data_IF_340110629108
#
_entry.id   IF_340110629108
#
_cell.length_a   1.000
_cell.length_b   1.000
_cell.length_c   1.000
_cell.angle_alpha   90.00
_cell.angle_beta   90.00
_cell.angle_gamma   90.00
#
_symmetry.space_group_name_H-M   'P 1'
#
loop_
_entity.id
_entity.type
_entity.pdbx_description
1 polymer ?
#
# COMPACT_ATOMS: atom_id res chain seq x y z
N UNK A 1 -55.11 12.16 62.88
CA UNK A 1 -53.96 11.21 63.36
C UNK A 1 -53.38 10.52 62.68
N UNK A 2 -54.66 9.53 62.29
CA UNK A 2 -53.97 8.36 61.38
C UNK A 2 -53.69 8.70 59.78
N UNK A 3 -53.94 9.89 59.49
CA UNK A 3 -53.85 10.21 58.32
C UNK A 3 -52.12 10.73 58.02
N UNK A 4 -51.84 11.60 58.88
CA UNK A 4 -50.64 12.07 59.37
C UNK A 4 -49.60 10.61 59.73
N UNK A 5 -49.96 9.97 60.54
CA UNK A 5 -48.68 8.64 60.34
C UNK A 5 -48.45 7.71 59.40
N UNK A 6 -49.58 7.75 58.20
CA UNK A 6 -49.26 7.24 57.05
C UNK A 6 -48.24 7.95 55.91
N UNK A 7 -48.34 9.21 56.19
CA UNK A 7 -48.25 10.07 55.17
C UNK A 7 -46.46 10.26 55.69
N UNK A 8 -46.10 10.26 57.03
CA UNK A 8 -44.78 9.81 57.47
C UNK A 8 -43.86 8.53 57.23
N UNK A 9 -44.80 8.01 56.95
CA UNK A 9 -43.98 6.28 56.35
C UNK A 9 -43.91 6.27 55.60
N UNK A 10 -44.55 6.85 54.59
CA UNK A 10 -44.90 6.98 53.12
C UNK A 10 -43.13 7.65 52.76
N UNK A 11 -43.24 9.11 53.24
CA UNK A 11 -42.11 10.00 53.24
C UNK A 11 -40.85 9.29 53.90
N UNK A 12 -40.45 8.26 54.62
CA UNK A 12 -39.50 7.51 55.02
C UNK A 12 -39.02 6.20 54.67
N UNK A 13 -40.39 5.72 53.85
CA UNK A 13 -40.20 4.59 52.67
C UNK A 13 -39.42 5.18 51.00
N UNK A 14 -39.96 6.82 51.27
CA UNK A 14 -39.40 7.07 49.75
C UNK A 14 -38.23 7.74 49.49
N UNK A 15 -37.86 8.38 51.42
CA UNK A 15 -36.31 8.73 51.54
C UNK A 15 -34.88 7.25 51.25
N UNK A 16 -35.66 6.37 52.09
CA UNK A 16 -35.27 4.90 52.04
C UNK A 16 -34.69 4.27 50.40
N UNK A 17 -35.79 4.74 49.57
CA UNK A 17 -35.88 4.19 47.94
C UNK A 17 -34.91 4.96 47.61
N UNK A 18 -35.09 6.40 48.02
CA UNK A 18 -33.77 7.75 46.86
C UNK A 18 -32.51 7.13 47.54
N UNK A 19 -32.08 6.72 49.02
CA UNK A 19 -31.07 6.07 49.41
C UNK A 19 -30.25 4.91 48.29
N UNK A 20 -31.47 4.30 48.25
CA UNK A 20 -30.69 2.97 48.12
C UNK A 20 -30.67 3.32 46.30
N UNK A 21 -30.75 4.15 45.67
CA UNK A 21 -30.96 4.44 44.19
C UNK A 21 -29.18 5.17 44.23
N UNK A 22 -28.50 5.50 44.97
CA UNK A 22 -27.65 6.37 45.21
C UNK A 22 -26.50 6.09 45.72
N UNK A 23 -26.38 4.59 45.95
CA UNK A 23 -25.34 3.80 45.79
C UNK A 23 -25.08 3.05 44.80
N UNK A 24 -24.50 3.96 43.99
CA UNK A 24 -24.20 2.91 42.91
C UNK A 24 -22.82 2.66 43.43
N UNK A 25 -22.45 1.56 43.54
CA UNK A 25 -20.88 1.33 43.70
C UNK A 25 -20.04 1.89 42.82
N UNK A 26 -19.12 2.28 43.23
CA UNK A 26 -18.09 3.07 42.45
C UNK A 26 -17.66 1.72 41.79
N UNK A 27 -16.96 1.71 40.10
CA UNK A 27 -16.70 0.26 39.49
C UNK A 27 -15.37 0.01 40.10
N UNK A 28 -15.05 -1.27 40.39
CA UNK A 28 -13.94 -1.56 41.36
C UNK A 28 -12.42 -1.34 40.44
N UNK A 29 -11.97 -0.86 41.19
CA UNK A 29 -10.56 -0.18 40.20
C UNK A 29 -9.82 -1.63 39.89
N UNK A 30 -9.35 -1.66 38.72
CA UNK A 30 -8.35 -3.15 38.38
C UNK A 30 -6.86 -2.81 38.72
N UNK A 31 -6.04 -3.02 39.19
CA UNK A 31 -5.04 -2.87 39.66
C UNK A 31 -3.75 -3.86 38.15
N UNK A 32 -3.30 -3.05 37.81
CA UNK A 32 -2.19 -3.36 36.49
C UNK A 32 -0.73 -3.17 37.26
N UNK A 33 0.14 -4.28 37.09
CA UNK A 33 1.45 -4.08 38.00
C UNK A 33 2.44 -5.29 36.98
N UNK A 34 3.61 -4.92 37.61
CA UNK A 34 4.70 -5.60 36.63
C UNK A 34 6.28 -5.38 36.77
N UNK A 35 6.85 -5.63 36.02
CA UNK A 35 8.43 -5.37 35.45
C UNK A 35 8.84 -5.32 34.37
N UNK A 36 9.42 -4.26 34.09
CA UNK A 36 10.46 -3.94 32.67
C UNK A 36 11.49 -4.20 32.80
N UNK A 37 12.09 -4.94 32.27
CA UNK A 37 13.34 -5.27 32.13
C UNK A 37 14.20 -5.17 30.79
N UNK A 38 15.08 -5.24 30.45
CA UNK A 38 16.08 -5.53 29.38
C UNK A 38 16.59 -7.40 29.20
N UNK A 39 17.16 -7.10 28.09
CA UNK A 39 17.47 -8.88 27.48
C UNK A 39 17.85 -9.54 28.76
N UNK A 40 18.99 -8.40 29.08
CA UNK A 40 20.19 -9.09 30.79
C UNK A 40 19.46 -9.19 31.40
N UNK A 41 18.20 -8.54 31.64
CA UNK A 41 17.71 -8.94 33.34
C UNK A 41 17.34 -7.97 34.20
N UNK A 42 18.03 -6.77 33.84
CA UNK A 42 18.45 -5.40 34.79
C UNK A 42 16.86 -4.63 34.41
N UNK A 43 16.24 -4.55 35.54
CA UNK A 43 15.07 -3.62 35.91
C UNK A 43 15.54 -2.18 35.08
N UNK A 44 13.95 -1.71 34.19
CA UNK A 44 14.59 -0.83 33.91
C UNK A 44 13.24 0.51 34.68
N UNK A 45 14.43 1.84 34.84
CA UNK A 45 13.31 3.13 35.76
C UNK A 45 12.97 3.53 34.43
N UNK A 46 12.36 4.43 34.98
CA UNK A 46 11.30 5.90 34.47
C UNK A 46 10.88 5.59 32.87
N UNK A 47 10.46 4.01 32.84
CA UNK A 47 9.56 3.79 31.82
C UNK A 47 7.98 4.30 32.27
N UNK A 48 7.08 5.17 31.13
CA UNK A 48 6.10 5.55 31.44
C UNK A 48 5.38 4.44 30.47
N UNK A 49 4.49 3.63 31.57
CA UNK A 49 3.41 3.23 31.60
C UNK A 49 2.15 3.40 31.75
N UNK A 50 1.66 3.75 30.69
CA UNK A 50 0.22 4.35 30.31
C UNK A 50 -0.94 3.53 29.65
N UNK A 51 -2.14 3.82 30.29
CA UNK A 51 -3.54 3.01 29.54
C UNK A 51 -3.99 4.25 28.76
N UNK A 52 -4.24 4.03 27.47
CA UNK A 52 -5.16 4.14 26.45
C UNK A 52 -6.06 3.98 26.10
N UNK A 53 -7.41 5.01 26.35
CA UNK A 53 -8.74 4.81 25.35
C UNK A 53 -8.74 4.89 24.01
N UNK A 54 -9.36 3.96 23.68
CA UNK A 54 -9.41 4.41 22.32
C UNK A 54 -10.73 4.64 21.95
N UNK A 55 -11.74 4.27 22.98
CA UNK A 55 -12.99 5.52 22.67
C UNK A 55 -13.28 6.96 23.33
N UNK A 56 -12.19 7.50 24.45
CA UNK A 56 -12.01 8.17 24.91
C UNK A 56 -11.04 9.04 24.24
N UNK A 57 -10.19 8.85 23.44
CA UNK A 57 -8.63 9.10 22.57
C UNK A 57 -8.03 10.09 23.87
N UNK A 58 -8.13 9.50 25.19
CA UNK A 58 -7.29 10.04 26.31
C UNK A 58 -6.32 9.07 26.81
N UNK A 59 -5.53 9.30 27.88
CA UNK A 59 -4.70 8.81 28.73
C UNK A 59 -5.52 8.49 29.92
N UNK A 60 -6.13 7.01 30.32
CA UNK A 60 -7.38 7.09 31.29
C UNK A 60 -6.30 6.96 32.99
N UNK A 61 -5.54 6.05 32.56
CA UNK A 61 -3.79 6.25 33.63
C UNK A 61 -2.44 6.08 33.77
N UNK A 62 -2.10 6.52 34.09
CA UNK A 62 -0.21 6.68 33.79
C UNK A 62 0.58 6.36 35.21
N UNK A 63 1.52 5.71 34.70
CA UNK A 63 2.96 5.96 36.16
C UNK A 63 4.40 5.60 35.67
N UNK A 64 5.32 5.55 36.42
CA UNK A 64 6.69 5.76 35.74
C UNK A 64 6.96 4.59 36.46
N UNK A 65 7.90 3.85 35.95
CA UNK A 65 8.71 2.20 36.22
C UNK A 65 9.95 3.12 37.84
N UNK A 66 9.92 1.76 39.00
CA UNK A 66 10.83 2.29 39.76
C UNK A 66 12.38 1.87 39.23
N UNK A 67 13.34 2.28 40.52
CA UNK A 67 14.86 1.84 40.08
C UNK A 67 15.00 0.02 39.63
N UNK A 68 14.40 -0.78 40.35
CA UNK A 68 14.17 -1.76 39.95
C UNK A 68 13.15 -2.14 38.92
N UNK A 69 12.85 -1.36 37.97
CA UNK A 69 11.50 -1.67 36.99
C UNK A 69 10.27 -1.80 36.98
N UNK A 70 9.68 -1.80 38.76
CA UNK A 70 8.33 -2.47 39.37
C UNK A 70 7.94 -1.03 38.83
N UNK A 71 6.53 -1.45 38.67
CA UNK A 71 5.57 -0.71 38.25
C UNK A 71 3.62 -0.95 39.01
N UNK A 72 3.06 -0.13 39.10
CA UNK A 72 1.29 -0.35 39.97
C UNK A 72 0.72 0.77 39.62
N UNK A 73 -0.54 0.66 38.41
CA UNK A 73 -1.16 1.46 38.75
C UNK A 73 -2.90 0.98 38.36
N UNK A 74 -3.56 1.70 39.01
CA UNK A 74 -4.97 1.80 39.15
C UNK A 74 -5.94 2.02 38.06
N UNK A 75 -6.77 1.07 37.34
CA UNK A 75 -7.66 1.71 35.75
C UNK A 75 -9.39 1.13 36.24
N UNK A 76 -9.79 2.39 35.95
CA UNK A 76 -11.62 1.82 36.09
C UNK A 76 -11.68 1.35 35.17
N UNK A 77 -12.47 0.05 35.07
CA UNK A 77 -13.42 -0.56 34.27
C UNK A 77 -13.73 0.29 32.56
N UNK A 78 -13.43 -0.39 31.77
CA UNK A 78 -13.80 -0.12 30.76
C UNK A 78 -13.53 -0.71 28.94
N UNK A 79 -13.96 -0.55 28.18
CA UNK A 79 -13.84 -1.21 26.84
C UNK A 79 -12.94 -0.82 26.02
N UNK A 80 -11.87 -1.02 25.08
CA UNK A 80 -11.14 -1.12 24.15
C UNK A 80 -9.70 -0.11 24.92
N UNK A 81 -9.22 -0.65 25.25
CA UNK A 81 -7.99 -0.10 26.21
C UNK A 81 -6.82 -1.04 25.64
N UNK A 82 -5.87 -0.09 25.70
CA UNK A 82 -4.63 -0.68 25.50
C UNK A 82 -3.15 0.03 26.22
N UNK A 83 -2.31 -0.95 26.94
CA UNK A 83 -1.27 -0.70 27.40
C UNK A 83 -0.38 0.09 26.75
N UNK A 84 0.46 1.00 26.62
CA UNK A 84 1.99 1.29 26.28
C UNK A 84 2.83 1.64 27.70
N UNK A 85 4.22 0.60 27.27
CA UNK A 85 5.07 1.06 27.79
C UNK A 85 5.87 1.90 27.07
N UNK A 86 6.64 2.84 27.78
CA UNK A 86 7.73 3.96 26.86
C UNK A 86 8.61 3.95 27.39
N UNK A 87 9.96 3.50 27.76
CA UNK A 87 10.96 3.85 28.53
C UNK A 87 11.99 5.10 27.81
N UNK A 88 11.68 5.57 28.80
CA UNK A 88 11.90 7.30 28.57
C UNK A 88 13.59 7.90 29.22
N UNK A 89 14.34 8.47 29.41
CA UNK A 89 15.23 9.10 29.29
C UNK A 89 14.78 9.71 30.77
N UNK A 90 15.78 10.41 31.72
CA UNK A 90 15.22 10.77 32.96
C UNK A 90 14.72 12.31 32.78
N UNK A 91 14.74 12.57 31.55
CA UNK A 91 14.07 14.12 31.65
C UNK A 91 12.91 13.94 30.94
N UNK A 92 12.47 12.39 30.46
CA UNK A 92 11.06 12.14 30.17
C UNK A 92 11.04 12.73 28.31
N UNK A 93 12.28 13.08 27.83
CA UNK A 93 12.08 13.83 26.69
C UNK A 93 12.35 12.86 25.56
N UNK A 94 12.81 11.53 25.66
CA UNK A 94 13.42 10.59 24.32
C UNK A 94 13.38 9.45 24.93
N UNK A 95 12.23 8.36 24.16
CA UNK A 95 12.75 6.83 24.18
C UNK A 95 13.68 6.37 24.17
N UNK A 96 14.17 5.89 24.98
CA UNK A 96 15.91 4.86 24.97
C UNK A 96 15.90 3.04 24.99
N UNK A 97 14.99 2.58 25.02
CA UNK A 97 14.17 1.64 24.77
C UNK A 97 13.51 1.21 23.88
N UNK A 98 13.20 -0.31 23.42
CA UNK A 98 12.34 -0.36 22.43
C UNK A 98 10.73 -0.18 22.89
N UNK A 99 9.93 0.79 22.75
CA UNK A 99 8.17 0.94 23.32
C UNK A 99 7.29 -0.30 22.31
N UNK A 100 6.57 -0.18 23.64
CA UNK A 100 5.88 -1.69 23.69
C UNK A 100 4.32 -1.60 23.97
N UNK A 101 3.43 -2.37 23.27
CA UNK A 101 2.42 -2.38 23.34
C UNK A 101 1.32 -3.75 23.64
N UNK A 102 0.11 -3.38 23.77
CA UNK A 102 -0.99 -4.77 24.33
C UNK A 102 -2.52 -4.32 24.52
N UNK A 103 -3.47 -4.61 23.66
CA UNK A 103 -4.44 -4.53 24.01
C UNK A 103 -5.17 -5.57 24.65
N UNK A 104 -5.79 -4.97 25.64
CA UNK A 104 -6.08 -5.11 26.64
C UNK A 104 -7.54 -5.63 26.35
N UNK A 105 -8.09 -7.11 26.47
CA UNK A 105 -9.61 -7.43 26.77
C UNK A 105 -10.60 -6.73 27.50
N UNK A 106 -11.49 -6.32 27.17
CA UNK A 106 -12.85 -5.64 27.90
C UNK A 106 -12.43 -5.82 29.30
N UNK A 107 -12.60 -4.77 30.20
CA UNK A 107 -11.80 -4.89 31.35
C UNK A 107 -12.96 -4.92 32.64
N UNK A 108 -13.90 -5.48 32.37
CA UNK A 108 -15.63 -5.53 33.58
C UNK A 108 -14.80 -6.44 33.91
N UNK A 109 -14.14 -7.93 33.66
CA UNK A 109 -14.46 -8.94 34.23
C UNK A 109 -12.63 -9.20 34.97
N UNK A 110 -12.08 -8.14 35.20
CA UNK A 110 -10.43 -8.69 35.21
C UNK A 110 -10.79 -8.01 37.33
N UNK A 111 -9.29 -8.73 37.68
CA UNK A 111 -9.32 -8.46 38.82
C UNK A 111 -7.96 -7.81 38.94
N UNK A 112 -7.19 -8.79 38.37
CA UNK A 112 -5.56 -8.19 38.73
C UNK A 112 -5.15 -8.53 37.10
N UNK A 113 -4.03 -7.81 36.59
CA UNK A 113 -3.10 -7.42 35.23
C UNK A 113 -1.53 -7.68 36.07
N UNK A 114 -0.74 -8.69 35.73
CA UNK A 114 0.86 -9.24 36.19
C UNK A 114 1.59 -8.90 34.76
N UNK A 115 2.39 -8.12 34.31
CA UNK A 115 3.22 -8.08 33.83
C UNK A 115 4.55 -7.87 33.64
N UNK A 116 5.08 -9.02 32.65
CA UNK A 116 6.68 -9.08 32.37
C UNK A 116 6.90 -8.38 30.93
N UNK A 117 7.59 -7.36 31.02
CA UNK A 117 7.96 -7.01 29.72
C UNK A 117 9.63 -6.77 29.67
N UNK A 118 9.93 -7.06 28.23
CA UNK A 118 11.68 -7.33 27.68
C UNK A 118 12.04 -6.00 26.60
N UNK A 119 12.44 -5.11 26.90
CA UNK A 119 12.54 -4.33 26.28
C UNK A 119 14.21 -4.16 25.75
N UNK A 120 14.64 -3.42 24.45
CA UNK A 120 15.92 -3.82 23.85
C UNK A 120 16.47 -1.98 24.27
N UNK A 121 18.05 -1.84 24.16
CA UNK A 121 18.07 -0.65 23.99
C UNK A 121 17.83 -0.14 22.71
N UNK A 122 17.74 1.36 21.92
CA UNK A 122 17.41 1.66 20.37
C UNK A 122 18.50 2.60 19.69
N UNK A 123 18.10 2.48 18.17
CA UNK A 123 18.56 3.38 17.82
C UNK A 123 17.59 4.11 16.97
N UNK A 124 18.21 5.35 16.56
CA UNK A 124 17.24 5.98 15.59
C UNK A 124 16.89 6.06 14.26
N UNK A 125 15.98 6.23 13.19
CA UNK A 125 15.98 6.63 11.89
C UNK A 125 15.18 8.23 11.90
N UNK A 126 16.23 9.16 11.65
CA UNK A 126 14.81 10.28 11.49
C UNK A 126 14.73 10.87 9.86
N UNK A 127 13.23 10.50 9.65
CA UNK A 127 12.72 10.80 8.00
C UNK A 127 12.80 11.95 7.18
N UNK A 128 13.72 12.39 6.59
CA UNK A 128 13.39 13.83 5.87
C UNK A 128 12.91 13.02 4.12
N UNK A 129 12.33 14.05 3.67
CA UNK A 129 12.40 14.66 1.92
C UNK A 129 10.36 14.15 1.88
N UNK A 130 10.00 14.27 1.08
CA UNK A 130 9.37 13.60 0.76
C UNK A 130 8.84 12.42 -0.41
N UNK A 131 7.70 11.72 -0.69
CA UNK A 131 7.79 10.44 -1.36
C UNK A 131 7.64 11.26 -3.60
N UNK A 132 8.54 11.06 -3.86
CA UNK A 132 8.07 10.93 -5.84
C UNK A 132 7.44 10.23 -6.15
N UNK A 133 6.51 10.06 -7.14
CA UNK A 133 5.66 9.39 -7.82
C UNK A 133 5.37 9.67 -9.17
N UNK A 134 5.84 9.18 -10.21
CA UNK A 134 5.29 9.14 -11.68
C UNK A 134 4.25 8.81 -12.00
N UNK A 135 3.47 9.91 -12.99
CA UNK A 135 2.20 9.03 -13.25
C UNK A 135 1.21 9.59 -12.51
N UNK A 136 1.42 10.02 -11.42
CA UNK A 136 0.40 10.62 -10.27
C UNK A 136 0.93 11.74 -8.74
N UNK A 137 -0.01 11.78 -7.91
CA UNK A 137 0.08 12.68 -6.66
C UNK A 137 0.47 11.84 -5.61
N UNK A 138 1.29 12.23 -4.48
CA UNK A 138 1.08 11.12 -3.48
C UNK A 138 0.85 12.13 -2.62
N UNK A 139 -0.27 11.24 -1.95
CA UNK A 139 -1.35 11.98 -0.75
C UNK A 139 -0.88 12.32 0.30
N UNK A 140 0.51 12.54 0.69
CA UNK A 140 1.11 13.19 1.48
C UNK A 140 0.79 12.78 2.62
N UNK A 141 1.18 11.29 2.81
CA UNK A 141 1.11 10.69 4.49
C UNK A 141 2.29 9.50 4.26
N UNK A 142 2.50 8.93 4.89
CA UNK A 142 3.48 7.09 5.20
C UNK A 142 3.48 6.93 6.09
N UNK A 143 3.30 5.33 6.35
CA UNK A 143 3.60 4.45 7.00
C UNK A 143 4.85 3.85 7.36
N UNK A 144 5.65 3.37 8.18
CA UNK A 144 6.84 2.76 8.06
C UNK A 144 7.14 1.34 8.80
N UNK A 145 7.02 0.29 8.60
CA UNK A 145 6.68 -0.86 9.13
C UNK A 145 8.05 -1.50 8.98
N UNK A 146 8.48 -2.19 10.22
CA UNK A 146 9.70 -2.60 10.64
C UNK A 146 9.77 -4.41 10.60
N UNK A 147 10.78 -4.70 9.67
CA UNK A 147 10.39 -6.12 8.96
C UNK A 147 11.70 -6.78 9.37
N UNK A 148 11.76 -7.96 9.81
CA UNK A 148 13.08 -8.93 9.54
C UNK A 148 13.18 -10.42 8.58
N UNK A 149 13.60 -10.28 7.70
CA UNK A 149 13.65 -11.50 6.92
C UNK A 149 14.57 -12.73 8.13
N UNK A 150 13.31 -13.79 8.02
CA UNK A 150 13.33 -15.24 8.42
C UNK A 150 12.86 -16.19 7.14
N UNK A 151 14.37 -17.08 7.42
CA UNK A 151 13.75 -17.94 6.29
C UNK A 151 13.71 -17.87 4.85
N UNK A 152 14.08 -16.47 4.10
CA UNK A 152 13.31 -16.02 3.09
C UNK A 152 12.38 -15.68 3.17
N UNK A 153 11.56 -15.50 3.79
CA UNK A 153 10.17 -14.62 4.34
C UNK A 153 10.11 -13.05 5.12
N UNK A 154 9.53 -11.99 4.38
CA UNK A 154 9.89 -10.73 5.64
C UNK A 154 8.96 -11.00 6.83
N UNK A 155 9.16 -10.68 8.03
CA UNK A 155 8.01 -10.82 8.59
C UNK A 155 8.15 -9.49 9.59
N UNK A 156 7.24 -9.09 10.06
CA UNK A 156 7.03 -7.87 10.97
C UNK A 156 7.59 -8.39 12.20
N UNK A 157 8.26 -6.82 12.82
CA UNK A 157 9.21 -6.94 13.79
C UNK A 157 8.92 -7.91 15.08
N UNK A 158 7.77 -7.17 15.29
CA UNK A 158 6.72 -7.16 16.40
C UNK A 158 6.81 -9.10 16.87
N UNK A 159 6.27 -9.60 15.66
CA UNK A 159 5.81 -11.20 15.42
C UNK A 159 7.47 -11.55 15.86
N UNK A 160 8.70 -11.05 15.73
CA UNK A 160 9.88 -11.97 15.34
C UNK A 160 10.45 -11.68 17.10
N UNK A 161 10.20 -10.88 17.35
CA UNK A 161 11.11 -10.24 18.79
C UNK A 161 9.91 -10.82 20.19
N UNK A 162 10.86 -11.29 20.91
CA UNK A 162 9.95 -11.40 22.35
C UNK A 162 9.89 -10.32 23.44
N UNK A 163 8.81 -9.70 23.38
CA UNK A 163 8.70 -8.64 24.32
C UNK A 163 7.94 -9.28 25.67
N UNK A 164 8.27 -10.28 26.02
CA UNK A 164 7.30 -10.67 27.31
C UNK A 164 6.15 -10.81 27.17
N UNK A 165 5.08 -11.28 28.39
CA UNK A 165 3.77 -11.40 28.60
C UNK A 165 3.09 -11.12 29.74
N UNK A 166 2.01 -10.78 29.76
CA UNK A 166 0.70 -10.44 30.32
C UNK A 166 0.16 -11.55 30.99
N UNK A 167 0.16 -11.68 32.56
CA UNK A 167 -1.24 -12.66 32.87
C UNK A 167 -2.15 -12.02 33.58
N UNK A 168 -3.53 -11.91 32.70
CA UNK A 168 -4.70 -11.74 33.44
C UNK A 168 -5.29 -12.23 33.80
N UNK A 169 -5.39 -12.42 35.23
CA UNK A 169 -6.43 -13.01 36.12
C UNK A 169 -7.64 -12.29 35.80
N UNK A 170 -8.59 -13.30 35.42
CA UNK A 170 -10.30 -13.10 35.53
C UNK A 170 -11.46 -13.21 37.19
N UNK A 171 -11.90 -12.97 37.32
CA UNK A 171 -13.18 -12.32 38.52
C UNK A 171 -13.60 -14.20 38.56
N UNK A 172 -13.69 -14.55 37.95
CA UNK A 172 -13.93 -16.36 37.59
C UNK A 172 -12.72 -16.97 37.70
N UNK A 173 -11.54 -16.87 38.37
CA UNK A 173 -10.49 -17.19 38.69
C UNK A 173 -9.82 -17.80 37.27
N UNK A 174 -9.79 -17.70 36.04
CA UNK A 174 -9.43 -18.03 34.99
C UNK A 174 -8.03 -17.31 34.49
N UNK A 175 -6.70 -17.41 34.11
CA UNK A 175 -6.05 -16.88 33.75
C UNK A 175 -5.47 -16.72 32.29
N UNK A 176 -5.68 -15.49 31.55
CA UNK A 176 -5.55 -15.39 30.09
C UNK A 176 -3.83 -14.72 30.07
N UNK A 177 -3.00 -15.68 28.92
CA UNK A 177 -1.99 -15.33 28.99
C UNK A 177 -2.30 -14.05 27.31
N UNK A 178 -1.21 -13.25 27.46
CA UNK A 178 -1.47 -12.41 26.63
C UNK A 178 0.21 -12.07 26.33
N UNK A 179 0.73 -11.93 24.84
CA UNK A 179 1.94 -11.52 24.20
C UNK A 179 1.81 -9.92 24.46
N UNK A 180 3.09 -9.10 25.24
CA UNK A 180 3.54 -8.17 25.12
C UNK A 180 4.04 -7.99 23.17
N UNK A 181 3.88 -6.98 22.31
CA UNK A 181 4.28 -6.46 21.33
C UNK A 181 4.95 -5.62 21.09
N UNK A 182 5.93 -5.71 20.25
CA UNK A 182 6.95 -4.51 20.35
C UNK A 182 5.74 -3.29 19.03
N UNK A 183 6.38 -1.87 19.32
CA UNK A 183 5.52 -0.82 18.32
C UNK A 183 6.82 -0.87 17.07
N UNK A 184 6.53 -1.16 15.87
CA UNK A 184 6.64 -1.77 14.87
C UNK A 184 6.38 -0.98 13.46
N UNK A 185 5.44 -0.26 13.88
CA UNK A 185 4.54 0.58 12.88
C UNK A 185 4.94 2.48 13.15
N UNK A 186 5.21 2.97 12.29
CA UNK A 186 5.62 4.00 12.81
C UNK A 186 4.97 5.28 11.33
N UNK A 187 5.65 6.59 11.50
CA UNK A 187 4.68 7.04 10.82
C UNK A 187 3.33 7.84 11.11
N UNK A 188 2.41 8.23 9.82
CA UNK A 188 1.27 8.75 10.10
C UNK A 188 -0.23 7.60 10.61
N UNK A 189 0.43 6.24 11.32
CA UNK A 189 -0.62 5.25 11.46
C UNK A 189 -1.24 5.96 13.54
N UNK A 190 -1.91 4.49 13.75
CA UNK A 190 -2.48 5.27 14.85
C UNK A 190 -1.68 5.34 16.42
N UNK A 191 -0.23 4.96 16.79
CA UNK A 191 0.32 5.13 17.69
C UNK A 191 0.73 6.64 17.63
N UNK A 192 0.48 7.38 16.94
CA UNK A 192 1.06 8.52 16.54
C UNK A 192 0.26 9.73 17.94
N UNK A 193 -0.84 9.47 17.99
CA UNK A 193 -2.16 10.14 18.51
C UNK A 193 -1.74 9.89 19.99
N UNK A 194 -1.29 9.19 20.23
CA UNK A 194 -1.08 8.33 21.68
C UNK A 194 0.35 9.43 22.00
N UNK A 195 0.83 9.37 21.49
CA UNK A 195 2.40 9.90 22.05
C UNK A 195 2.46 11.69 21.69
N UNK A 196 1.33 12.29 20.72
CA UNK A 196 1.16 13.52 20.93
C UNK A 196 0.04 13.86 21.87
N UNK A 197 -0.23 12.99 22.78
CA UNK A 197 -1.53 13.05 23.47
C UNK A 197 -1.03 13.38 24.94
N UNK A 198 0.24 12.57 25.26
CA UNK A 198 0.87 13.07 26.38
C UNK A 198 1.06 13.91 26.83
N UNK A 199 1.72 14.41 25.74
CA UNK A 199 2.53 15.83 26.02
C UNK A 199 1.49 16.92 25.79
N UNK A 200 0.19 16.77 25.67
CA UNK A 200 -0.98 17.67 25.62
C UNK A 200 -1.88 17.64 26.96
N UNK A 201 -1.66 16.37 27.76
CA UNK A 201 -1.88 16.42 29.03
C UNK A 201 -0.87 16.45 30.03
N UNK A 202 0.50 16.92 29.73
CA UNK A 202 1.48 17.50 30.27
C UNK A 202 2.07 16.19 31.24
N UNK A 203 1.74 14.71 30.69
CA UNK A 203 2.88 13.71 31.54
C UNK A 203 4.00 13.67 30.89
N UNK A 204 3.87 14.35 29.40
CA UNK A 204 5.37 14.19 28.90
C UNK A 204 5.80 15.62 28.62
N UNK A 205 7.35 16.25 28.85
CA UNK A 205 7.51 17.59 28.89
C UNK A 205 7.50 18.08 27.19
N UNK A 206 7.15 16.91 26.07
CA UNK A 206 7.71 17.31 24.78
C UNK A 206 7.71 16.13 24.18
N UNK A 207 6.52 16.08 22.88
CA UNK A 207 6.10 14.83 22.17
C UNK A 207 7.50 13.90 21.74
N UNK A 208 7.69 12.98 22.70
CA UNK A 208 8.45 11.98 22.72
C UNK A 208 9.45 10.99 21.49
N UNK A 209 7.84 11.21 20.19
CA UNK A 209 7.57 10.28 18.79
C UNK A 209 7.22 11.15 17.98
N UNK A 210 7.50 11.53 16.94
CA UNK A 210 7.01 12.49 16.03
C UNK A 210 6.72 10.86 14.86
N UNK A 211 5.94 11.71 13.64
CA UNK A 211 5.25 11.14 12.52
C UNK A 211 6.44 11.20 11.64
N UNK A 212 7.82 11.67 11.76
CA UNK A 212 9.38 11.74 11.18
C UNK A 212 10.39 10.97 11.82
N UNK A 213 9.89 10.21 13.14
CA UNK A 213 11.13 9.70 14.18
C UNK A 213 10.54 7.91 13.90
N UNK A 214 11.26 7.45 14.07
CA UNK A 214 11.51 5.71 14.02
C UNK A 214 12.02 5.28 14.68
N UNK A 215 12.07 4.61 15.69
CA UNK A 215 12.64 3.86 16.90
C UNK A 215 13.12 2.58 16.84
N UNK A 216 13.83 2.08 16.67
CA UNK A 216 14.23 0.50 16.03
C UNK A 216 15.40 0.04 16.98
N UNK A 217 15.14 -1.73 17.25
CA UNK A 217 16.25 -1.80 17.84
C UNK A 217 17.51 -2.16 17.55
N UNK A 218 18.04 -1.72 18.68
CA UNK A 218 19.54 -1.94 18.34
C UNK A 218 20.12 -2.90 18.38
N UNK A 219 21.29 -3.09 17.00
CA UNK A 219 22.42 -4.18 16.99
C UNK A 219 21.25 -5.81 16.38
N UNK A 220 19.92 -4.82 15.89
CA UNK A 220 19.54 -6.11 14.89
C UNK A 220 19.42 -5.47 13.63
N UNK A 221 19.35 -6.56 13.09
CA UNK A 221 19.20 -6.25 11.34
C UNK A 221 18.12 -6.25 10.98
N UNK A 222 17.56 -4.88 10.36
CA UNK A 222 16.23 -4.78 10.31
C UNK A 222 16.28 -4.61 8.64
N UNK A 223 14.09 -4.86 7.85
CA UNK A 223 13.95 -4.56 6.81
C UNK A 223 13.14 -3.62 7.02
N UNK A 224 13.56 -2.50 6.69
CA UNK A 224 12.05 -0.71 6.15
C UNK A 224 11.11 -0.88 5.56
N UNK A 225 10.17 -1.44 5.38
CA UNK A 225 9.17 -1.34 4.79
C UNK A 225 8.40 0.28 4.77
N UNK A 226 8.30 0.75 3.58
CA UNK A 226 7.64 2.37 3.29
C UNK A 226 6.44 1.69 2.50
N UNK A 227 5.39 2.30 2.89
CA UNK A 227 4.14 2.11 2.07
C UNK A 227 3.42 3.72 2.34
N UNK A 228 2.95 4.05 1.26
CA UNK A 228 2.09 5.47 0.86
C UNK A 228 1.20 4.99 0.11
N UNK A 229 -0.10 5.85 -0.12
CA UNK A 229 -0.87 5.97 -1.05
C UNK A 229 -0.69 6.59 -2.20
N UNK A 230 -0.42 6.51 -3.12
CA UNK A 230 -0.46 7.32 -4.79
C UNK A 230 -2.02 7.87 -4.98
N UNK A 231 -2.29 8.61 -5.59
CA UNK A 231 -3.11 9.21 -6.80
C UNK A 231 -2.52 9.04 -7.81
N UNK A 232 -2.67 7.65 -8.93
CA UNK A 232 -1.89 7.57 -9.95
C UNK A 232 -3.13 8.22 -10.60
N UNK A 233 -2.75 9.10 -11.48
CA UNK A 233 -3.35 9.68 -12.65
C UNK A 233 -3.24 8.82 -13.84
N UNK A 234 -3.04 7.87 -14.20
CA UNK A 234 -3.35 6.59 -15.60
C UNK A 234 -4.13 6.48 -15.91
N UNK A 235 -4.67 6.40 -16.73
CA UNK A 235 -6.51 6.25 -17.54
C UNK A 235 -6.75 4.74 -17.23
N UNK A 236 -5.62 3.73 -16.74
CA UNK A 236 -5.93 2.72 -16.64
C UNK A 236 -5.84 1.99 -15.38
N UNK A 237 -5.91 3.00 -14.43
CA UNK A 237 -5.75 2.28 -13.04
C UNK A 237 -7.80 3.03 -12.46
N UNK A 238 -7.96 2.09 -12.15
CA UNK A 238 -9.36 2.25 -11.66
C UNK A 238 -9.57 1.32 -10.49
N UNK A 239 -9.62 1.83 -8.76
CA UNK A 239 -9.61 2.77 -8.62
C UNK A 239 -8.03 3.78 -9.21
N UNK A 240 -8.16 5.16 -8.88
CA UNK A 240 -7.11 5.76 -9.18
C UNK A 240 -6.20 5.61 -7.90
N UNK A 241 -6.32 5.49 -6.83
CA UNK A 241 -5.59 5.29 -5.60
C UNK A 241 -4.76 4.03 -5.58
N UNK A 242 -3.40 3.84 -5.16
CA UNK A 242 -2.96 2.57 -5.06
C UNK A 242 -1.69 2.72 -3.79
N UNK A 243 -1.23 1.93 -3.53
CA UNK A 243 -0.52 1.29 -2.19
C UNK A 243 0.71 1.37 -3.33
N UNK A 244 1.59 2.62 -2.52
CA UNK A 244 3.12 2.44 -3.40
C UNK A 244 3.91 2.28 -1.59
N UNK A 245 4.84 1.04 -2.32
CA UNK A 245 5.03 0.24 -1.57
C UNK A 245 6.50 -0.01 -2.05
N UNK A 246 7.91 0.44 -0.86
CA UNK A 246 9.38 0.06 -1.67
C UNK A 246 10.23 -0.25 -0.29
N UNK A 247 10.34 -1.34 -0.50
CA UNK A 247 11.62 -1.75 0.92
C UNK A 247 13.02 -0.91 0.88
N UNK A 248 13.28 -0.32 2.31
CA UNK A 248 15.09 0.18 2.37
C UNK A 248 15.82 -0.89 3.20
N UNK A 249 16.81 -1.03 2.98
CA UNK A 249 17.99 -1.74 3.77
C UNK A 249 19.09 -1.14 3.95
N UNK A 250 19.06 -1.03 5.77
CA UNK A 250 20.18 -0.74 6.34
C UNK A 250 21.62 -0.82 5.79
N UNK A 251 22.74 -0.16 5.61
CA UNK A 251 24.53 -0.83 5.26
C UNK A 251 24.53 -1.72 6.66
N UNK A 252 23.91 -1.17 7.64
CA UNK A 252 24.37 -1.71 9.15
C UNK A 252 22.93 -1.80 10.06
N UNK A 253 23.38 -2.57 11.07
CA UNK A 253 22.85 -2.51 12.42
C UNK A 253 22.69 -1.17 13.28
N UNK A 254 21.88 -0.91 13.58
CA UNK A 254 22.32 0.65 14.31
C UNK A 254 23.00 0.21 15.76
N UNK A 255 23.71 1.20 16.64
CA UNK A 255 24.46 1.40 17.49
C UNK A 255 23.56 1.60 18.80
N UNK A 256 23.26 1.47 19.98
CA UNK A 256 22.51 1.91 20.98
C UNK A 256 22.77 3.59 20.99
N UNK A 257 21.82 4.49 20.64
CA UNK A 257 21.43 6.20 21.00
C UNK A 257 21.54 6.50 19.22
N UNK A 258 22.66 5.24 18.32
CA UNK A 258 22.98 5.86 17.05
C UNK A 258 21.74 6.66 16.40
N UNK A 259 22.22 7.39 15.69
CA UNK A 259 20.93 8.04 14.72
C UNK A 259 21.18 8.56 13.07
N UNK A 260 20.47 7.77 12.38
CA UNK A 260 20.99 7.92 10.99
C UNK A 260 19.11 8.29 10.22
N UNK A 261 19.82 9.34 8.99
CA UNK A 261 18.89 9.93 8.28
C UNK A 261 18.39 9.27 6.61
N UNK A 262 16.71 8.89 7.01
CA UNK A 262 16.36 8.21 5.80
C UNK A 262 15.80 9.56 4.87
N UNK A 263 16.28 9.59 4.06
CA UNK A 263 15.54 10.46 2.89
C UNK A 263 14.90 9.58 1.96
N UNK A 264 13.19 9.85 1.86
CA UNK A 264 12.53 9.38 1.18
C UNK A 264 12.18 9.78 -0.20
N UNK A 265 13.01 10.85 -0.29
CA UNK A 265 13.09 11.66 -1.49
C UNK A 265 14.01 10.68 -2.99
N UNK A 266 15.04 9.83 -1.93
CA UNK A 266 16.17 9.12 -2.86
C UNK A 266 15.77 7.94 -2.70
N UNK A 267 14.90 7.28 -1.93
CA UNK A 267 14.65 5.95 -1.59
C UNK A 267 13.13 5.79 -2.67
N UNK A 268 12.49 6.65 -2.35
CA UNK A 268 11.58 6.28 -3.73
C UNK A 268 11.97 6.83 -4.82
N UNK A 269 12.76 7.23 -5.28
CA UNK A 269 13.37 6.85 -6.87
C UNK A 269 14.55 5.73 -6.60
N UNK A 270 14.62 5.24 -5.70
CA UNK A 270 15.78 4.10 -5.93
C UNK A 270 15.31 2.81 -6.27
N UNK A 271 15.82 2.02 -7.13
CA UNK A 271 15.72 -0.04 -7.73
C UNK A 271 14.40 -0.46 -6.80
N UNK A 272 14.50 -0.09 -5.99
CA UNK A 272 13.46 -1.08 -5.56
C UNK A 272 12.28 0.22 -5.23
N UNK A 273 12.55 1.44 -5.32
CA UNK A 273 10.94 2.27 -5.16
C UNK A 273 10.38 2.30 -6.67
N UNK A 274 10.40 3.69 -7.07
CA UNK A 274 9.70 4.04 -8.67
C UNK A 274 10.66 3.23 -10.10
N UNK A 275 12.16 3.11 -9.80
CA UNK A 275 12.54 2.57 -10.89
C UNK A 275 12.24 0.97 -11.50
N UNK A 276 11.88 0.58 -10.24
CA UNK A 276 10.67 -1.25 -10.44
C UNK A 276 9.28 -0.59 -11.31
N UNK A 277 8.39 0.37 -10.99
CA UNK A 277 7.38 0.63 -10.96
C UNK A 277 7.75 0.99 -12.51
N UNK A 278 8.75 1.84 -13.01
CA UNK A 278 8.46 2.22 -14.27
C UNK A 278 9.42 1.05 -15.23
N UNK A 279 10.33 0.09 -14.73
CA UNK A 279 10.23 -1.26 -15.85
C UNK A 279 9.29 -1.97 -15.59
N UNK A 280 8.38 -1.99 -14.98
CA UNK A 280 6.91 -2.80 -14.99
C UNK A 280 6.07 -2.04 -15.94
N UNK A 281 6.46 -0.89 -16.59
CA UNK A 281 5.43 -0.16 -17.09
C UNK A 281 6.11 -0.60 -18.58
N UNK A 282 7.74 -0.51 -18.84
CA UNK A 282 8.19 -0.69 -19.98
C UNK A 282 8.39 -2.23 -20.53
N UNK A 283 8.53 -3.20 -19.65
CA UNK A 283 7.63 -4.66 -19.56
C UNK A 283 6.90 -4.82 -19.81
N UNK A 284 5.46 -3.84 -19.75
CA UNK A 284 3.77 -3.99 -20.51
C UNK A 284 3.77 -3.81 -21.54
N UNK A 285 4.62 -2.13 -22.12
CA UNK A 285 4.50 -1.73 -23.06
C UNK A 285 5.75 -2.60 -24.74
N UNK A 286 6.39 -3.58 -23.68
CA UNK A 286 6.78 -4.44 -24.84
C UNK A 286 6.08 -5.72 -24.82
N UNK A 287 5.70 -6.66 -24.34
CA UNK A 287 4.24 -7.05 -24.61
C UNK A 287 3.28 -6.48 -25.47
N UNK A 288 2.81 -5.32 -25.42
CA UNK A 288 1.89 -4.92 -26.51
C UNK A 288 2.38 -4.70 -27.59
N UNK A 289 3.84 -4.21 -27.55
CA UNK A 289 4.17 -3.92 -29.30
C UNK A 289 4.47 -5.44 -29.98
N UNK A 290 4.86 -6.93 -28.90
CA UNK A 290 5.06 -7.79 -29.36
C UNK A 290 3.39 -8.59 -30.23
N UNK A 291 2.64 -8.36 -28.85
CA UNK A 291 0.92 -8.82 -29.39
C UNK A 291 0.67 -8.17 -31.05
N UNK A 292 1.05 -6.87 -31.03
CA UNK A 292 0.81 -6.00 -32.45
C UNK A 292 1.48 -6.64 -33.47
N UNK A 293 3.13 -6.78 -33.64
CA UNK A 293 4.01 -7.29 -34.72
C UNK A 293 3.17 -8.82 -34.78
N UNK A 294 2.67 -9.37 -34.46
CA UNK A 294 2.12 -10.98 -34.22
C UNK A 294 0.87 -10.87 -34.86
N UNK A 295 -0.10 -9.76 -34.98
CA UNK A 295 -1.05 -9.35 -35.63
C UNK A 295 -0.73 -9.12 -37.36
N UNK A 296 0.40 -8.76 -37.42
CA UNK A 296 0.79 -8.53 -38.82
C UNK A 296 1.46 -6.52 -39.03
N UNK A 297 1.42 -6.08 -37.44
CA UNK A 297 1.35 -4.40 -37.16
C UNK A 297 3.64 -4.46 -37.34
N UNK A 298 3.65 -3.54 -38.50
CA UNK A 298 5.31 -2.70 -38.26
C UNK A 298 5.70 -2.28 -37.45
N UNK A 299 6.05 -2.20 -36.62
CA UNK A 299 6.30 -1.12 -35.46
C UNK A 299 7.83 -0.88 -35.10
N UNK A 300 8.85 -0.95 -35.99
CA UNK A 300 10.15 -0.81 -35.94
C UNK A 300 10.55 0.48 -35.22
N UNK A 301 9.86 1.64 -35.41
CA UNK A 301 9.93 3.14 -34.66
C UNK A 301 10.02 2.88 -33.34
N UNK A 302 8.48 2.22 -32.68
CA UNK A 302 7.86 1.59 -31.34
C UNK A 302 9.02 1.13 -30.43
N UNK A 303 9.07 0.28 -31.32
CA UNK A 303 10.81 -0.66 -30.50
C UNK A 303 11.77 0.25 -30.37
N UNK A 304 12.44 1.19 -31.27
CA UNK A 304 13.07 2.32 -31.16
C UNK A 304 12.67 3.17 -29.91
N UNK A 305 12.03 4.02 -29.61
CA UNK A 305 11.31 4.38 -28.65
C UNK A 305 11.16 3.85 -27.40
N UNK A 306 11.27 1.99 -27.40
CA UNK A 306 10.84 1.39 -26.31
C UNK A 306 12.61 1.31 -25.79
N UNK A 307 13.55 1.34 -26.83
CA UNK A 307 15.13 0.69 -26.34
C UNK A 307 15.50 2.51 -25.82
N UNK A 308 14.95 3.72 -26.43
CA UNK A 308 15.73 4.98 -25.58
C UNK A 308 14.66 5.00 -24.32
N UNK A 309 13.22 4.69 -24.32
CA UNK A 309 12.71 4.67 -22.74
C UNK A 309 13.64 3.74 -22.05
N UNK A 310 13.93 2.24 -22.09
CA UNK A 310 14.93 1.69 -21.25
C UNK A 310 16.46 2.54 -20.88
N UNK A 311 16.68 3.04 -21.76
CA UNK A 311 18.11 3.56 -21.88
C UNK A 311 18.29 4.81 -20.35
N UNK A 312 16.96 5.78 -20.76
CA UNK A 312 16.63 6.38 -19.98
C UNK A 312 16.36 5.84 -18.42
N UNK A 313 15.62 4.90 -18.40
CA UNK A 313 15.54 4.04 -17.11
C UNK A 313 17.13 3.90 -16.20
N UNK A 314 17.66 3.11 -17.04
CA UNK A 314 19.58 2.50 -16.92
C UNK A 314 20.23 3.94 -16.46
N UNK A 315 20.39 4.80 -17.22
CA UNK A 315 21.12 6.35 -17.11
C UNK A 315 20.35 6.92 -15.75
N UNK A 316 19.16 6.70 -15.28
CA UNK A 316 18.46 7.06 -14.11
C UNK A 316 19.04 6.00 -13.10
N UNK A 317 19.21 4.76 -12.73
CA UNK A 317 19.57 3.68 -12.08
C UNK A 317 20.99 4.32 -11.37
N UNK A 318 22.01 4.37 -12.95
CA UNK A 318 23.31 4.54 -12.72
C UNK A 318 24.06 5.23 -11.66
N UNK A 319 22.95 7.10 -12.19
CA UNK A 319 23.38 8.26 -11.41
C UNK A 319 22.81 8.21 -10.40
N UNK A 320 21.91 7.27 -9.48
CA UNK A 320 21.13 7.60 -8.37
C UNK A 320 21.75 8.35 -7.40
N UNK A 321 23.02 8.14 -7.26
CA UNK A 321 23.73 9.22 -6.27
C UNK A 321 24.35 10.33 -6.28
N UNK A 322 24.59 10.60 -8.37
CA UNK A 322 25.49 11.27 -8.82
C UNK A 322 24.37 12.65 -8.89
N UNK A 323 22.95 12.59 -9.54
CA UNK A 323 22.01 13.43 -10.10
C UNK A 323 20.92 13.69 -8.51
N UNK A 324 20.39 14.68 -9.04
CA UNK A 324 19.55 15.62 -8.42
C UNK A 324 18.34 14.99 -7.98
N UNK A 325 17.35 14.25 -7.43
CA UNK A 325 16.31 13.67 -7.24
C UNK A 325 15.15 14.01 -8.46
N UNK A 326 15.21 15.50 -9.04
CA UNK A 326 14.62 16.44 -9.94
C UNK A 326 14.74 15.75 -11.49
N UNK A 327 16.13 15.42 -11.68
CA UNK A 327 16.68 15.13 -12.84
C UNK A 327 16.45 13.53 -13.29
N UNK A 328 16.63 13.16 -11.93
CA UNK A 328 16.03 11.30 -11.84
C UNK A 328 14.50 11.26 -12.40
N UNK A 329 14.36 12.12 -11.83
CA UNK A 329 12.14 11.99 -11.82
C UNK A 329 12.05 12.51 -13.65
N UNK A 330 13.16 13.32 -13.94
CA UNK A 330 12.24 13.75 -15.60
C UNK A 330 13.02 12.96 -15.98
N UNK A 331 14.14 11.99 -15.96
CA UNK A 331 14.36 10.96 -16.87
C UNK A 331 13.24 9.92 -16.77
N UNK A 332 12.56 9.48 -15.35
CA UNK A 332 11.63 8.38 -15.52
C UNK A 332 10.72 8.97 -16.19
N UNK A 333 10.06 10.10 -15.76
CA UNK A 333 8.89 10.86 -16.01
C UNK A 333 8.49 10.20 -18.12
N UNK A 334 10.20 10.70 -18.82
CA UNK A 334 10.38 10.91 -20.14
C UNK A 334 9.91 9.24 -20.46
N UNK A 335 11.08 8.89 -19.70
CA UNK A 335 10.81 6.88 -19.81
C UNK A 335 9.20 6.84 -20.18
N UNK A 336 8.20 6.76 -19.39
CA UNK A 336 7.35 6.53 -18.19
C UNK A 336 6.42 7.22 -19.75
N UNK A 337 6.33 8.45 -19.88
CA UNK A 337 5.57 9.21 -21.04
C UNK A 337 6.25 8.51 -22.60
N UNK A 338 7.12 7.94 -22.88
CA UNK A 338 7.12 7.32 -24.36
C UNK A 338 6.76 6.15 -24.18
N UNK A 339 6.60 5.19 -23.32
CA UNK A 339 6.43 3.77 -23.01
C UNK A 339 4.56 3.87 -22.67
N UNK A 340 4.24 4.16 -22.05
CA UNK A 340 2.90 4.21 -21.64
C UNK A 340 2.12 5.55 -22.14
N UNK A 341 2.27 6.39 -22.77
CA UNK A 341 1.53 7.25 -23.47
C UNK A 341 1.98 7.36 -24.59
N UNK A 342 3.04 7.36 -25.35
CA UNK A 342 3.58 7.95 -26.90
C UNK A 342 3.41 6.60 -27.40
N UNK A 343 4.33 5.46 -26.91
CA UNK A 343 3.68 4.05 -27.92
C UNK A 343 2.43 3.33 -28.04
N UNK A 344 1.79 3.05 -26.74
CA UNK A 344 0.60 2.39 -26.72
C UNK A 344 -0.51 3.70 -27.48
N UNK A 345 -0.61 4.98 -27.64
CA UNK A 345 -1.59 5.17 -28.62
C UNK A 345 -1.32 4.93 -29.85
N UNK A 346 0.41 5.15 -30.73
CA UNK A 346 0.05 4.87 -31.76
C UNK A 346 -0.01 3.07 -31.82
N UNK A 347 0.16 2.38 -31.41
CA UNK A 347 -0.78 1.29 -31.60
C UNK A 347 -1.78 1.06 -31.24
N UNK A 348 -2.29 1.75 -30.87
CA UNK A 348 -3.57 1.41 -30.81
C UNK A 348 -4.37 2.43 -32.02
N UNK A 349 -3.66 3.15 -32.64
CA UNK A 349 -3.90 4.23 -33.84
C UNK A 349 -3.81 3.51 -34.88
N UNK A 350 -2.37 2.85 -35.07
CA UNK A 350 -2.54 1.55 -36.13
C UNK A 350 -3.47 0.60 -36.12
N UNK A 351 -3.74 0.13 -35.08
CA UNK A 351 -4.57 -0.96 -35.07
C UNK A 351 -6.23 -0.57 -35.66
N UNK A 352 -6.64 0.79 -35.16
CA UNK A 352 -8.02 1.19 -35.95
C UNK A 352 -7.41 1.23 -37.07
N UNK A 353 -6.45 2.15 -37.92
CA UNK A 353 -6.59 2.49 -39.24
C UNK A 353 -6.15 0.36 -39.85
N UNK A 354 -5.66 -0.09 -39.25
CA UNK A 354 -5.95 -1.31 -39.74
C UNK A 354 -7.18 -2.03 -40.01
N UNK A 355 -8.02 -2.26 -38.99
CA UNK A 355 -9.05 -2.22 -38.85
C UNK A 355 -10.12 -1.56 -39.88
N UNK A 356 -9.73 -0.48 -39.90
CA UNK A 356 -11.02 0.43 -40.50
C UNK A 356 -10.46 0.25 -42.45
N UNK A 357 -9.40 0.06 -42.76
CA UNK A 357 -9.36 -0.22 -43.85
C UNK A 357 -9.16 -1.61 -44.05
N UNK A 358 -9.16 -2.42 -43.48
CA UNK A 358 -9.82 -3.98 -43.57
C UNK A 358 -11.29 -4.12 -43.99
N UNK A 359 -12.16 -2.95 -43.88
CA UNK A 359 -13.32 -3.03 -44.25
C UNK A 359 -13.41 -2.94 -45.67
N UNK A 360 -12.74 -1.41 -46.42
CA UNK A 360 -12.73 -1.24 -47.62
C UNK A 360 -12.12 -1.94 -48.44
N UNK A 361 -11.25 -2.58 -48.05
CA UNK A 361 -10.25 -3.41 -48.72
C UNK A 361 -10.69 -4.16 -50.01
N UNK A 362 -11.40 -5.23 -49.82
CA UNK A 362 -12.40 -6.21 -50.64
C UNK A 362 -13.13 -5.48 -51.86
N UNK A 363 -13.45 -4.73 -51.96
CA UNK A 363 -14.14 -3.30 -52.89
C UNK A 363 -13.11 -3.04 -53.85
N UNK A 364 -11.69 -2.60 -53.63
CA UNK A 364 -10.45 -2.25 -54.12
C UNK A 364 -10.05 -4.04 -54.85
N UNK A 365 -10.03 -4.85 -53.94
CA UNK A 365 -9.23 -5.90 -54.52
C UNK A 365 -10.50 -6.67 -55.28
N UNK A 366 -11.92 -6.64 -55.81
CA UNK A 366 -12.89 -6.58 -56.15
C UNK A 366 -12.64 -6.24 -57.65
N UNK A 367 -12.29 -4.54 -58.00
CA UNK A 367 -12.24 -3.98 -58.88
C UNK A 367 -10.59 -4.48 -59.99
N UNK A 368 -9.52 -4.62 -59.20
CA UNK A 368 -8.59 -5.34 -59.48
C UNK A 368 -8.81 -6.47 -59.98
N UNK A 369 -9.28 -8.03 -59.31
CA UNK A 369 -10.06 -9.03 -60.18
C UNK A 369 -10.73 -8.63 -61.61
N UNK A 370 -11.43 -7.22 -61.36
CA UNK A 370 -12.44 -7.16 -62.48
C UNK A 370 -11.45 -6.64 -63.75
N UNK A 371 -10.50 -5.48 -63.34
CA UNK A 371 -9.23 -5.51 -64.77
C UNK A 371 -8.34 -6.45 -64.83
N UNK A 372 -8.16 -7.45 -64.46
CA UNK A 372 -7.64 -8.68 -64.90
C UNK A 372 -8.62 -10.12 -65.70
N UNK A 373 -9.68 -9.80 -65.07
CA UNK A 373 -10.43 -10.48 -65.95
C UNK A 373 -11.26 -10.06 -67.49
N UNK A 374 -11.36 -8.60 -67.43
CA UNK A 374 -11.33 -8.25 -68.69
C UNK A 374 -10.44 -8.12 -69.70
N UNK A 375 -8.91 -8.14 -69.08
CA UNK A 375 -7.24 -7.75 -69.39
C UNK A 375 -7.58 -8.95 -70.22
N UNK A 376 -7.29 -10.30 -70.00
CA UNK A 376 -7.03 -11.68 -70.67
C UNK A 376 -8.25 -12.15 -70.91
N UNK A 377 -9.93 -11.97 -71.05
CA UNK A 377 -10.45 -12.55 -71.74
C UNK A 377 -11.36 -11.43 -72.31
N UNK A 378 -12.11 -11.78 -73.47
CA UNK A 378 -13.10 -10.82 -74.40
C UNK A 378 -14.24 -11.30 -74.12
N UNK A 379 -15.06 -12.80 -74.34
CA UNK A 379 -15.97 -13.16 -73.54
C UNK A 379 -16.39 -13.46 -72.45
N UNK A 380 -17.71 -12.72 -72.23
CA UNK A 380 -18.45 -12.67 -70.83
C UNK A 380 -17.94 -13.89 -69.88
N UNK A 381 -18.52 -14.92 -70.13
CA UNK A 381 -18.17 -16.35 -69.63
C UNK A 381 -16.53 -16.29 -69.00
N UNK A 382 -15.98 -16.11 -69.52
CA UNK A 382 -14.56 -16.38 -69.31
C UNK A 382 -13.91 -15.50 -68.53
N UNK A 383 -14.38 -14.13 -68.92
CA UNK A 383 -14.26 -13.02 -68.10
C UNK A 383 -14.67 -12.95 -66.17
N UNK A 384 -16.30 -13.87 -66.21
CA UNK A 384 -16.54 -13.97 -65.41
C UNK A 384 -16.06 -14.94 -64.22
N UNK A 385 -14.85 -15.70 -65.19
CA UNK A 385 -14.44 -17.13 -64.23
C UNK A 385 -13.07 -16.84 -64.23
N UNK A 386 -12.48 -15.61 -64.41
CA UNK A 386 -11.38 -15.20 -64.27
C UNK A 386 -11.44 -13.78 -63.02
N UNK A 387 -12.54 -13.18 -63.43
CA UNK A 387 -12.77 -12.53 -62.19
C UNK A 387 -13.17 -13.29 -60.82
N UNK A 388 -13.80 -14.39 -60.86
CA UNK A 388 -14.02 -14.80 -59.67
C UNK A 388 -13.04 -15.63 -59.06
N UNK A 389 -12.25 -16.31 -60.09
CA UNK A 389 -10.60 -16.60 -59.79
C UNK A 389 -9.47 -15.93 -58.83
N UNK A 390 -9.31 -14.70 -59.61
CA UNK A 390 -8.68 -13.42 -59.41
C UNK A 390 -9.19 -13.15 -57.80
N UNK A 391 -10.59 -12.87 -57.94
CA UNK A 391 -11.04 -12.42 -56.25
C UNK A 391 -10.82 -13.02 -54.68
N UNK A 392 -11.10 -14.61 -55.46
CA UNK A 392 -10.75 -15.55 -54.27
C UNK A 392 -9.33 -15.27 -53.82
N UNK A 393 -8.59 -15.81 -54.82
CA UNK A 393 -6.62 -15.42 -54.78
C UNK A 393 -6.55 -14.13 -53.69
N UNK A 394 -7.10 -12.90 -54.25
CA UNK A 394 -6.68 -11.59 -53.84
C UNK A 394 -7.11 -11.43 -52.11
N UNK A 395 -8.38 -11.74 -51.86
CA UNK A 395 -9.13 -12.50 -50.62
C UNK A 395 -8.02 -12.88 -49.59
N UNK A 396 -7.63 -13.98 -50.61
CA UNK A 396 -7.09 -15.59 -49.72
C UNK A 396 -5.76 -14.98 -48.94
N UNK A 397 -4.84 -14.05 -49.92
CA UNK A 397 -3.74 -13.52 -49.82
C UNK A 397 -3.92 -12.57 -48.93
N UNK A 398 -5.23 -11.40 -48.78
CA UNK A 398 -5.30 -10.47 -48.01
C UNK A 398 -5.08 -10.86 -46.65
N UNK A 399 -6.36 -11.86 -46.26
CA UNK A 399 -6.72 -12.54 -45.30
C UNK A 399 -5.22 -13.00 -44.25
N UNK A 400 -4.36 -13.22 -45.06
CA UNK A 400 -3.22 -13.91 -44.82
C UNK A 400 -1.69 -12.93 -44.81
N UNK A 401 -2.13 -11.88 -45.19
CA UNK A 401 -0.86 -10.70 -45.14
C UNK A 401 -1.17 -9.49 -44.27
N UNK A 402 -2.82 -9.17 -44.18
CA UNK A 402 -3.07 -7.99 -43.74
C UNK A 402 -3.70 -7.82 -42.52
N UNK A 403 -2.67 -6.89 -41.29
CA UNK A 403 -2.80 -7.03 -40.07
C UNK A 403 -4.92 -6.77 -39.96
N UNK A 404 -4.97 -6.08 -40.45
CA UNK A 404 -6.79 -6.08 -40.07
C UNK A 404 -7.50 -6.60 -40.13
N UNK A 405 -7.09 -7.92 -41.05
CA UNK A 405 -8.23 -8.56 -41.30
C UNK A 405 -8.23 -9.83 -39.90
N UNK A 406 -7.31 -9.83 -38.90
CA UNK A 406 -7.05 -10.92 -37.91
C UNK A 406 -8.36 -9.75 -36.85
N UNK A 407 -8.04 -8.76 -37.06
CA UNK A 407 -8.45 -7.41 -35.73
C UNK A 407 -10.14 -7.18 -36.43
N UNK A 408 -10.36 -7.62 -37.71
CA UNK A 408 -11.98 -7.55 -38.34
C UNK A 408 -12.47 -8.30 -37.59
N UNK A 409 -12.24 -9.79 -37.90
CA UNK A 409 -12.27 -11.03 -37.77
C UNK A 409 -12.52 -11.28 -36.46
N UNK A 410 -11.99 -11.00 -35.41
CA UNK A 410 -12.13 -11.18 -33.84
C UNK A 410 -13.51 -9.95 -33.45
N UNK A 411 -13.31 -8.50 -33.91
CA UNK A 411 -13.94 -7.97 -32.96
C UNK A 411 -14.94 -7.30 -34.31
N UNK A 412 -15.59 -7.75 -35.53
CA UNK A 412 -16.31 -7.31 -36.33
C UNK A 412 -16.86 -8.68 -37.66
N UNK A 413 -16.74 -9.60 -37.51
CA UNK A 413 -16.48 -10.69 -38.44
C UNK A 413 -17.89 -9.89 -39.60
N UNK A 414 -18.88 -10.11 -39.18
CA UNK A 414 -19.88 -9.47 -39.90
C UNK A 414 -20.17 -8.65 -41.07
N UNK A 415 -19.47 -7.71 -40.11
CA UNK A 415 -19.03 -6.56 -41.32
C UNK A 415 -17.80 -6.50 -42.41
N UNK A 416 -16.85 -7.81 -41.52
CA UNK A 416 -15.94 -8.16 -43.15
C UNK A 416 -16.62 -9.15 -44.16
N UNK A 417 -17.62 -9.61 -43.33
CA UNK A 417 -18.61 -10.78 -45.16
C UNK A 417 -19.21 -10.32 -45.56
N UNK A 418 -19.95 -9.58 -44.82
CA UNK A 418 -20.93 -8.24 -45.48
C UNK A 418 -20.14 -7.22 -46.70
N UNK A 419 -19.38 -6.92 -46.23
CA UNK A 419 -18.36 -6.00 -47.10
C UNK A 419 -17.59 -6.56 -48.14
N UNK A 420 -17.47 -7.97 -48.23
CA UNK A 420 -16.77 -9.14 -48.72
C UNK A 420 -17.87 -9.48 -49.98
N UNK A 421 -18.83 -9.77 -49.32
CA UNK A 421 -19.80 -10.34 -50.15
C UNK A 421 -20.96 -8.98 -51.36
N UNK A 422 -21.04 -7.63 -50.47
CA UNK A 422 -21.03 -6.66 -51.29
C UNK A 422 -20.07 -6.49 -52.67
N UNK A 423 -18.85 -6.61 -51.73
CA UNK A 423 -17.89 -6.05 -53.18
C UNK A 423 -18.24 -7.13 -54.13
N UNK A 424 -18.11 -8.27 -54.24
CA UNK A 424 -18.36 -9.21 -55.07
C UNK A 424 -19.46 -8.89 -55.89
N UNK A 425 -20.75 -9.06 -55.08
CA UNK A 425 -21.86 -8.66 -55.77
C UNK A 425 -21.98 -7.29 -56.81
N UNK A 426 -21.72 -6.32 -56.18
CA UNK A 426 -21.53 -5.05 -57.09
C UNK A 426 -20.90 -5.10 -58.43
N UNK A 427 -19.63 -5.81 -58.62
CA UNK A 427 -19.01 -6.01 -59.64
C UNK A 427 -19.43 -7.14 -60.56
N UNK A 428 -20.15 -8.31 -60.00
CA UNK A 428 -21.11 -9.35 -60.57
C UNK A 428 -22.52 -9.01 -61.58
N UNK A 429 -22.69 -7.53 -60.88
CA UNK A 429 -23.48 -6.86 -61.45
C UNK A 429 -23.47 -5.81 -62.81
N UNK A 430 -22.09 -5.49 -62.69
CA UNK A 430 -21.38 -5.11 -63.68
C UNK A 430 -21.02 -5.82 -64.71
N UNK A 431 -20.87 -6.96 -65.09
CA UNK A 431 -20.42 -7.93 -66.13
C UNK A 431 -21.04 -9.15 -66.45
#
# INVERSE_FOLDING_TARGET
MERMYKLSILILLISIMLFIQMSKAEPTKIVIKGIVKDSEGRGISNALVLIWSDFELTVVAHTLTEKDGYFSLEVKPGPYYYLYILPLNEDLTRVVYTPLYMALPEITDIEEIEIEAIVRPVGYINITGEIIYVGGIWSGYFTIELMREIEGRHKPLGETITCGNAIIKLTNKTELKRRIELIDVYGYGGYLVVYSRTYKEGITPTTVVTSRMVIVPANIDILIKVSTSVYDKRPEVSPPIRSFEFPVILERPLKPGETVVLDLTRESLSRLGLISVVRGDLEFTRREIEIAELLGLYLAEERSMLRQAEMLVETAEENLAKMSPQEIRELLEKAYTMARTTIIKRIIFMKTIAMEGASFLPYFLSLFATAIGYYFHEEPRKKFLTFTAAFILFNLLFTLTYPGFMLMYNNRRDLFFTNLALSYLIVVFLI
#
